data_IF_204482362315
#
_entry.id   IF_204482362315
#
_cell.length_a   1.000
_cell.length_b   1.000
_cell.length_c   1.000
_cell.angle_alpha   90.00
_cell.angle_beta   90.00
_cell.angle_gamma   90.00
#
_symmetry.space_group_name_H-M   'P 1'
#
loop_
_entity.id
_entity.type
_entity.pdbx_description
1 polymer ?
#
# COMPACT_ATOMS: atom_id res chain seq x y z
N UNK A 1 17.04 -3.96 -34.68
CA UNK A 1 16.65 -3.46 -33.24
C UNK A 1 14.83 -2.88 -33.14
N UNK A 2 14.61 -3.32 -32.21
CA UNK A 2 13.26 -2.76 -31.90
C UNK A 2 13.49 -1.24 -31.92
N UNK A 3 12.84 -0.20 -32.29
CA UNK A 3 12.64 1.07 -32.47
C UNK A 3 12.23 1.48 -30.80
N UNK A 4 12.91 2.42 -30.27
CA UNK A 4 12.84 3.05 -29.20
C UNK A 4 11.40 3.49 -28.36
N UNK A 5 10.67 3.83 -29.60
CA UNK A 5 9.05 3.56 -29.18
C UNK A 5 8.35 2.43 -28.80
N UNK A 6 8.88 1.32 -29.52
CA UNK A 6 8.33 -0.45 -29.17
C UNK A 6 9.31 -0.86 -27.98
N UNK A 7 10.83 -0.30 -27.86
CA UNK A 7 10.77 -0.57 -26.20
C UNK A 7 9.96 -0.13 -25.35
N UNK A 8 9.74 1.42 -25.38
CA UNK A 8 9.07 2.34 -24.51
C UNK A 8 7.27 1.42 -24.32
N UNK A 9 7.22 1.03 -25.39
CA UNK A 9 5.90 0.47 -24.88
C UNK A 9 5.44 -0.54 -24.08
N UNK A 10 6.67 -1.43 -24.84
CA UNK A 10 7.39 -2.64 -24.05
C UNK A 10 7.44 -2.56 -22.58
N UNK A 11 8.20 -1.49 -22.47
CA UNK A 11 8.54 -1.33 -20.50
C UNK A 11 7.08 -0.60 -20.19
N UNK A 12 6.10 -0.12 -20.41
CA UNK A 12 4.84 0.07 -20.19
C UNK A 12 3.89 -0.97 -20.39
N UNK A 13 3.68 -1.93 -20.97
CA UNK A 13 2.93 -3.35 -20.88
C UNK A 13 3.66 -3.97 -19.67
N UNK A 14 4.99 -4.04 -19.68
CA UNK A 14 5.74 -4.21 -18.22
C UNK A 14 5.28 -4.04 -17.24
N UNK A 15 5.12 -2.59 -16.61
CA UNK A 15 4.76 -2.35 -15.99
C UNK A 15 3.24 -2.44 -15.23
N UNK A 16 2.35 -2.76 -16.53
CA UNK A 16 1.09 -2.98 -16.40
C UNK A 16 0.87 -4.26 -15.67
N UNK A 17 1.45 -5.51 -16.12
CA UNK A 17 1.53 -6.73 -16.03
C UNK A 17 1.78 -7.20 -14.09
N UNK A 18 2.57 -6.19 -13.81
CA UNK A 18 3.11 -5.98 -11.74
C UNK A 18 1.83 -5.81 -11.40
N UNK A 19 0.49 -4.54 -12.20
CA UNK A 19 -0.89 -4.48 -11.63
C UNK A 19 -0.51 -3.85 -10.01
N UNK A 20 -1.18 -4.56 -9.23
CA UNK A 20 -1.04 -3.39 -7.86
C UNK A 20 0.18 -3.31 -7.45
N UNK A 21 0.95 -4.62 -7.04
CA UNK A 21 2.25 -4.47 -6.67
C UNK A 21 2.91 -3.26 -6.98
N UNK A 22 3.17 -3.17 -8.22
CA UNK A 22 3.53 -1.85 -8.90
C UNK A 22 3.60 -0.61 -8.24
N UNK A 23 1.93 -0.38 -8.33
CA UNK A 23 1.18 0.49 -7.69
C UNK A 23 1.36 1.31 -6.02
N UNK A 24 1.24 2.65 -6.16
CA UNK A 24 1.52 3.29 -5.00
C UNK A 24 0.27 4.72 -4.64
N UNK A 25 -0.16 4.68 -3.65
CA UNK A 25 -1.13 5.92 -3.33
C UNK A 25 -0.49 6.74 -2.97
N UNK A 26 -0.44 8.25 -3.40
CA UNK A 26 0.65 9.23 -3.00
C UNK A 26 -0.68 10.29 -2.70
N UNK A 27 0.04 10.44 -0.97
CA UNK A 27 -1.28 11.43 -0.27
C UNK A 27 0.20 12.50 -0.30
N UNK A 28 -0.87 14.08 -0.05
CA UNK A 28 -0.14 14.41 0.05
C UNK A 28 -0.88 14.96 1.65
N UNK A 29 0.09 15.42 2.85
CA UNK A 29 -0.48 15.39 4.61
C UNK A 29 -0.19 16.81 4.90
N UNK A 30 -1.06 17.48 5.47
CA UNK A 30 -0.65 18.74 5.88
C UNK A 30 0.10 18.41 7.54
N UNK A 31 0.85 19.14 8.58
CA UNK A 31 1.27 18.62 9.51
C UNK A 31 0.85 18.04 10.67
N UNK A 32 -0.83 18.01 10.25
CA UNK A 32 -1.69 17.45 11.32
C UNK A 32 -1.84 15.66 10.94
N UNK A 33 -1.27 15.42 9.89
CA UNK A 33 -1.51 14.17 8.84
C UNK A 33 -2.80 14.03 7.89
N UNK A 34 -3.60 15.32 8.15
CA UNK A 34 -4.86 15.28 7.53
C UNK A 34 -4.71 15.09 5.35
N UNK A 35 -5.08 14.49 5.04
CA UNK A 35 -5.04 14.42 3.74
C UNK A 35 -5.11 16.01 2.75
N UNK A 36 -4.39 16.14 2.09
CA UNK A 36 -4.75 17.48 1.89
C UNK A 36 -4.34 17.40 0.04
N UNK A 37 -4.93 18.33 -0.88
CA UNK A 37 -4.62 17.81 -2.13
C UNK A 37 -5.46 16.95 -2.82
N UNK A 38 -5.43 16.55 -4.24
CA UNK A 38 -5.23 15.61 -4.58
C UNK A 38 -4.85 14.38 -4.59
N UNK A 39 -5.41 13.32 -4.05
CA UNK A 39 -4.98 11.75 -3.97
C UNK A 39 -4.67 11.26 -5.62
N UNK A 40 -3.19 10.84 -5.35
CA UNK A 40 -2.47 10.57 -7.15
C UNK A 40 -2.05 9.07 -6.59
N UNK A 41 -2.09 8.34 -8.14
CA UNK A 41 -1.67 6.98 -7.67
C UNK A 41 -0.40 7.41 -8.69
N UNK A 42 0.61 6.63 -8.68
CA UNK A 42 2.04 6.32 -9.51
C UNK A 42 2.88 5.50 -9.21
N UNK A 43 3.64 4.86 -10.05
CA UNK A 43 4.40 3.46 -10.18
C UNK A 43 5.57 3.74 -8.74
N UNK A 44 5.87 2.82 -8.12
CA UNK A 44 6.36 2.47 -7.29
C UNK A 44 8.36 2.60 -8.05
N UNK A 45 9.14 3.09 -7.67
CA UNK A 45 10.21 3.61 -8.75
C UNK A 45 11.10 2.13 -8.91
N UNK A 46 11.45 1.27 -8.33
CA UNK A 46 12.06 0.34 -8.23
C UNK A 46 11.59 -0.70 -9.80
N UNK A 47 9.96 -0.44 -9.73
CA UNK A 47 9.36 -1.75 -10.67
C UNK A 47 9.96 -0.25 -11.96
N UNK A 48 9.63 0.73 -11.97
CA UNK A 48 9.84 1.60 -12.94
C UNK A 48 11.66 1.55 -13.83
N UNK A 49 12.29 1.55 -12.73
CA UNK A 49 13.80 0.93 -12.90
C UNK A 49 14.30 0.00 -13.53
N UNK A 50 13.38 -1.13 -12.84
CA UNK A 50 14.06 -2.66 -13.34
C UNK A 50 12.87 -2.81 -14.71
N UNK A 51 12.06 -2.41 -15.05
CA UNK A 51 11.55 -2.49 -16.25
C UNK A 51 12.39 -1.86 -17.48
N UNK A 52 12.91 -0.39 -17.25
CA UNK A 52 13.78 0.69 -17.78
C UNK A 52 15.45 -0.57 -17.86
N UNK A 53 15.69 -1.24 -17.07
CA UNK A 53 17.21 -2.08 -16.95
C UNK A 53 17.05 -3.52 -17.91
N UNK A 54 15.66 -3.79 -18.12
CA UNK A 54 15.11 -5.33 -18.56
C UNK A 54 15.05 -4.83 -20.06
N UNK A 55 14.52 -3.80 -20.29
CA UNK A 55 14.03 -2.95 -21.59
C UNK A 55 15.18 -2.69 -22.30
N UNK A 56 15.93 -1.58 -22.17
CA UNK A 56 16.97 -0.95 -22.37
C UNK A 56 17.85 -1.91 -22.43
N UNK A 57 18.75 -1.88 -21.00
CA UNK A 57 19.69 -2.87 -20.88
C UNK A 57 20.22 -1.60 -19.58
N UNK A 58 20.94 -1.86 -18.45
CA UNK A 58 21.00 -0.81 -17.85
C UNK A 58 22.63 -0.01 -17.98
N UNK A 59 23.30 -0.19 -19.02
CA UNK A 59 23.83 0.59 -19.79
C UNK A 59 23.98 1.57 -20.45
N UNK A 60 22.22 1.50 -20.94
CA UNK A 60 22.02 2.20 -22.29
C UNK A 60 20.73 3.12 -21.57
N UNK A 61 20.98 3.68 -20.37
CA UNK A 61 20.46 5.20 -20.04
C UNK A 61 20.87 5.16 -18.45
N UNK A 62 21.08 6.95 -18.48
CA UNK A 62 21.80 7.12 -17.58
C UNK A 62 21.18 8.40 -16.97
N UNK A 63 21.10 9.00 -15.56
CA UNK A 63 21.04 10.61 -15.54
C UNK A 63 22.12 11.04 -14.62
N UNK A 64 22.54 12.46 -14.97
CA UNK A 64 22.56 13.39 -14.22
C UNK A 64 22.30 14.49 -13.00
N UNK A 65 22.89 14.46 -12.14
CA UNK A 65 21.93 15.56 -11.13
C UNK A 65 22.82 16.65 -11.51
N UNK A 66 21.68 17.63 -11.79
CA UNK A 66 22.26 18.50 -12.38
C UNK A 66 22.35 19.78 -11.26
N UNK A 67 21.14 19.89 -10.26
CA UNK A 67 21.10 20.65 -9.06
C UNK A 67 20.49 20.13 -7.99
N UNK A 68 20.88 20.31 -6.91
CA UNK A 68 19.82 20.17 -5.44
C UNK A 68 20.35 21.17 -4.73
N UNK A 69 19.34 21.33 -4.28
CA UNK A 69 19.01 22.39 -3.22
C UNK A 69 18.15 21.93 -1.51
N UNK A 70 18.94 21.96 -1.00
CA UNK A 70 17.95 22.03 1.09
C UNK A 70 16.98 22.88 1.08
N UNK A 71 15.99 23.02 1.57
CA UNK A 71 15.44 24.05 1.92
C UNK A 71 14.95 23.92 3.52
N UNK A 72 14.23 24.50 4.23
CA UNK A 72 13.98 24.44 5.72
C UNK A 72 13.35 23.24 5.83
N UNK A 73 12.20 22.45 4.82
CA UNK A 73 11.37 21.52 5.01
C UNK A 73 11.68 20.50 3.85
N UNK A 74 12.42 20.47 2.61
CA UNK A 74 12.60 19.70 2.00
C UNK A 74 13.50 19.96 0.78
N UNK A 75 13.80 18.61 0.11
CA UNK A 75 14.98 18.68 -0.53
C UNK A 75 14.45 18.87 -2.26
N UNK A 76 15.26 19.43 -2.84
CA UNK A 76 14.87 19.22 -4.63
C UNK A 76 15.54 19.08 -5.11
N UNK A 77 15.69 17.82 -5.93
CA UNK A 77 16.49 17.64 -6.74
C UNK A 77 16.43 17.98 -8.48
N UNK A 78 17.10 18.65 -9.34
CA UNK A 78 17.02 18.61 -10.94
C UNK A 78 17.91 17.96 -11.50
N UNK A 79 17.35 16.51 -12.07
CA UNK A 79 17.93 15.54 -12.61
C UNK A 79 17.80 16.16 -14.27
N UNK A 80 18.51 15.09 -15.20
CA UNK A 80 18.64 15.26 -16.49
C UNK A 80 18.82 14.09 -17.11
N UNK A 81 18.05 13.21 -18.03
CA UNK A 81 18.10 11.92 -18.36
C UNK A 81 18.21 11.85 -19.75
N UNK A 82 19.41 10.83 -19.77
CA UNK A 82 20.36 10.60 -21.14
C UNK A 82 19.44 8.78 -21.49
N UNK A 83 19.32 9.01 -22.57
CA UNK A 83 19.44 7.19 -23.15
C UNK A 83 19.99 7.50 -24.21
N UNK A 84 21.04 5.99 -24.68
CA UNK A 84 21.64 5.63 -25.85
C UNK A 84 20.52 4.94 -26.98
N UNK A 85 20.90 5.69 -28.07
CA UNK A 85 20.47 5.20 -29.27
C UNK A 85 20.97 4.79 -30.40
N UNK A 86 21.38 3.71 -31.22
CA UNK A 86 22.10 3.37 -32.20
C UNK A 86 23.45 4.05 -31.80
N UNK A 87 24.34 4.03 -30.41
CA UNK A 87 25.29 3.61 -30.09
C UNK A 87 25.29 5.27 -29.25
N UNK A 88 24.83 6.27 -29.80
CA UNK A 88 24.90 7.73 -29.29
C UNK A 88 23.89 8.03 -28.19
N UNK A 89 24.62 8.79 -27.11
CA UNK A 89 23.81 8.97 -26.24
C UNK A 89 22.57 10.77 -26.38
N UNK A 90 21.41 10.47 -25.88
CA UNK A 90 20.22 11.11 -26.61
C UNK A 90 20.61 11.71 -25.31
N UNK A 91 20.16 13.32 -25.23
CA UNK A 91 19.69 14.13 -23.80
C UNK A 91 17.99 14.06 -24.17
N UNK A 92 16.93 13.45 -23.07
CA UNK A 92 15.86 13.96 -23.39
C UNK A 92 15.15 15.19 -22.78
N UNK A 93 15.72 15.46 -22.06
CA UNK A 93 15.88 16.41 -21.02
C UNK A 93 15.78 16.57 -19.43
N UNK A 94 15.54 17.60 -18.46
CA UNK A 94 15.59 17.65 -17.52
C UNK A 94 13.88 17.64 -16.46
N UNK A 95 14.18 17.05 -15.22
CA UNK A 95 12.80 17.38 -14.38
C UNK A 95 13.53 17.90 -12.59
N UNK A 96 12.29 18.23 -12.44
CA UNK A 96 12.69 18.54 -10.98
C UNK A 96 11.77 17.79 -9.97
N UNK A 97 12.27 17.10 -9.21
CA UNK A 97 11.90 15.68 -7.88
C UNK A 97 11.70 16.65 -6.40
N UNK A 98 10.90 16.37 -5.69
CA UNK A 98 11.01 17.21 -4.16
C UNK A 98 10.38 16.38 -3.40
N UNK A 99 11.45 15.98 -2.01
CA UNK A 99 10.85 15.26 -0.77
C UNK A 99 10.85 15.62 0.33
N UNK A 100 9.58 15.62 1.25
CA UNK A 100 10.15 16.69 2.63
C UNK A 100 10.95 15.91 3.29
N UNK A 101 11.63 16.90 4.26
CA UNK A 101 12.45 16.20 5.46
C UNK A 101 11.79 16.06 6.56
N UNK A 102 11.65 14.62 6.88
CA UNK A 102 10.36 13.81 7.47
C UNK A 102 11.54 13.67 9.03
N UNK A 103 11.21 14.20 10.27
CA UNK A 103 12.14 14.16 11.09
C UNK A 103 13.78 14.49 11.40
N UNK A 104 14.30 15.43 10.49
CA UNK A 104 15.36 15.83 10.19
C UNK A 104 16.42 14.61 9.36
N UNK A 105 15.89 14.07 8.62
CA UNK A 105 16.08 13.32 7.88
C UNK A 105 16.72 13.59 6.27
N UNK A 106 17.52 14.90 6.23
CA UNK A 106 18.16 15.62 5.09
C UNK A 106 18.62 14.14 4.09
N UNK A 107 19.05 13.23 4.58
CA UNK A 107 19.46 12.44 3.68
C UNK A 107 18.63 11.53 2.57
N UNK A 108 17.08 11.19 3.32
CA UNK A 108 16.32 10.34 3.02
C UNK A 108 15.65 11.49 2.38
N UNK A 109 15.51 12.75 2.35
CA UNK A 109 14.44 13.62 1.05
C UNK A 109 15.43 13.77 0.23
N UNK A 110 16.40 13.90 0.09
CA UNK A 110 17.78 14.14 -0.98
C UNK A 110 17.75 13.12 -1.92
N UNK A 111 17.33 11.97 -1.72
CA UNK A 111 17.86 10.24 -2.10
C UNK A 111 16.07 10.19 -3.28
N UNK A 112 14.67 10.30 -2.13
CA UNK A 112 13.59 10.83 -2.44
C UNK A 112 13.01 11.57 -3.48
N UNK A 113 14.33 12.91 -3.74
CA UNK A 113 13.60 13.91 -4.39
C UNK A 113 14.30 14.16 -6.16
N UNK A 114 15.83 12.66 -5.30
CA UNK A 114 16.28 12.56 -7.06
C UNK A 114 16.03 11.20 -7.09
N UNK A 115 14.78 10.69 -6.69
CA UNK A 115 14.55 9.24 -7.56
C UNK A 115 12.87 9.69 -7.60
N UNK A 116 12.07 10.98 -7.47
CA UNK A 116 11.20 11.52 -7.38
C UNK A 116 11.57 12.16 -9.14
N UNK A 117 12.51 12.75 -9.00
CA UNK A 117 12.71 13.47 -10.43
C UNK A 117 13.40 12.58 -11.50
N UNK A 118 14.07 11.67 -11.13
CA UNK A 118 14.34 10.62 -11.79
C UNK A 118 13.06 9.93 -12.82
N UNK A 119 12.06 9.66 -11.90
CA UNK A 119 10.68 9.09 -12.29
C UNK A 119 10.18 9.78 -13.35
N UNK A 120 9.81 11.34 -13.29
CA UNK A 120 9.42 12.48 -13.98
C UNK A 120 10.26 12.77 -15.71
N UNK A 121 11.77 12.82 -15.24
CA UNK A 121 12.54 12.17 -16.66
C UNK A 121 11.91 10.84 -17.52
N UNK A 122 11.54 10.26 -16.98
CA UNK A 122 11.20 8.95 -17.81
C UNK A 122 9.78 8.90 -18.45
N UNK A 123 9.05 10.37 -18.16
CA UNK A 123 7.47 10.63 -18.44
C UNK A 123 8.21 11.51 -19.76
N UNK A 124 9.27 11.88 -19.73
CA UNK A 124 9.63 12.73 -21.02
C UNK A 124 9.98 11.37 -22.23
N UNK A 125 9.74 10.06 -21.73
CA UNK A 125 9.87 9.09 -22.98
C UNK A 125 8.18 8.38 -22.72
N UNK A 126 7.16 8.91 -22.28
CA UNK A 126 6.37 8.31 -21.98
C UNK A 126 6.07 7.13 -21.17
N UNK A 127 7.45 6.63 -20.56
CA UNK A 127 7.15 6.24 -19.50
C UNK A 127 6.17 6.01 -18.49
N UNK A 128 6.26 5.11 -17.83
CA UNK A 128 4.84 5.39 -16.75
C UNK A 128 3.58 6.54 -17.17
N UNK A 129 3.17 6.51 -18.20
CA UNK A 129 2.01 7.43 -18.79
C UNK A 129 0.70 7.19 -18.10
N UNK A 130 0.41 6.17 -17.69
CA UNK A 130 -1.07 5.31 -17.06
C UNK A 130 -0.83 6.23 -15.45
N UNK A 131 0.33 6.83 -15.26
CA UNK A 131 -0.14 7.38 -13.89
C UNK A 131 -0.71 8.65 -14.31
N UNK A 132 0.03 9.67 -15.30
CA UNK A 132 -0.04 10.61 -15.09
C UNK A 132 -1.58 11.19 -16.26
N UNK A 133 -2.15 9.71 -16.81
CA UNK A 133 -3.33 9.62 -17.32
C UNK A 133 -4.58 9.08 -16.08
N UNK A 134 -4.20 8.57 -15.26
CA UNK A 134 -5.22 9.03 -14.24
C UNK A 134 -5.45 7.41 -14.00
N UNK A 135 -5.21 6.19 -14.59
CA UNK A 135 -5.14 5.03 -15.32
C UNK A 135 -5.28 3.77 -14.26
N UNK A 136 -3.85 4.67 -13.04
CA UNK A 136 -3.85 3.40 -12.18
C UNK A 136 -5.01 3.72 -11.07
N UNK A 137 -5.52 4.82 -10.69
CA UNK A 137 -6.66 4.60 -9.79
C UNK A 137 -7.60 3.43 -9.60
N UNK A 138 -8.28 2.99 -10.67
CA UNK A 138 -8.72 2.06 -10.65
C UNK A 138 -8.27 0.36 -10.50
N UNK A 139 -7.02 0.01 -10.86
CA UNK A 139 -5.77 -1.03 -10.64
C UNK A 139 -6.06 -1.04 -9.24
N UNK A 140 -5.29 -0.04 -8.57
CA UNK A 140 -5.33 -0.01 -7.41
C UNK A 140 -6.29 -0.09 -5.88
N UNK A 141 -7.78 0.26 -6.67
CA UNK A 141 -8.72 0.37 -5.75
C UNK A 141 -9.27 -1.41 -5.62
N UNK A 142 -9.29 -1.96 -7.12
CA UNK A 142 -9.62 -3.53 -7.40
C UNK A 142 -8.29 -4.72 -6.56
N UNK A 143 -7.61 -3.81 -6.71
CA UNK A 143 -6.53 -4.88 -6.29
C UNK A 143 -5.78 -5.07 -4.59
N UNK A 144 -6.66 -3.57 -3.76
CA UNK A 144 -6.63 -3.80 -2.76
C UNK A 144 -7.86 -4.67 -1.76
N UNK A 145 -9.13 -4.28 -3.03
CA UNK A 145 -10.19 -5.41 -2.51
C UNK A 145 -9.68 -6.84 -2.47
N UNK A 146 -9.16 -7.13 -3.72
CA UNK A 146 -8.82 -8.77 -3.93
C UNK A 146 -7.97 -9.16 -2.66
N UNK A 147 -7.30 -7.97 -2.16
CA UNK A 147 -6.91 -8.63 -0.79
C UNK A 147 -7.47 -8.49 0.45
N UNK A 148 -8.85 -8.78 0.03
CA UNK A 148 -9.93 -8.86 1.59
C UNK A 148 -10.35 -10.04 1.55
N UNK A 149 -10.38 -11.02 2.69
CA UNK A 149 -10.93 -12.22 2.35
C UNK A 149 -12.34 -12.31 2.34
N UNK A 150 -13.23 -13.24 1.44
CA UNK A 150 -14.05 -13.21 0.93
C UNK A 150 -15.47 -12.98 2.50
N UNK A 151 -16.12 -11.82 2.50
CA UNK A 151 -17.02 -11.70 3.32
C UNK A 151 -18.24 -13.13 3.25
N UNK A 152 -18.27 -13.99 3.67
CA UNK A 152 -19.28 -14.97 3.50
C UNK A 152 -20.44 -14.41 3.76
N UNK A 153 -21.54 -14.66 2.40
CA UNK A 153 -22.58 -14.27 2.21
C UNK A 153 -23.61 -15.04 3.20
N UNK A 154 -23.87 -14.66 4.00
CA UNK A 154 -25.25 -15.71 4.79
C UNK A 154 -26.63 -15.46 3.61
N UNK A 155 -26.61 -16.41 3.50
CA UNK A 155 -28.16 -16.88 3.00
C UNK A 155 -28.91 -16.33 3.52
N UNK A 156 -30.51 -15.74 2.85
CA UNK A 156 -31.21 -15.17 3.31
C UNK A 156 -32.29 -16.80 3.41
N UNK A 157 -32.76 -17.34 4.76
CA UNK A 157 -33.50 -18.39 5.10
C UNK A 157 -35.20 -17.25 5.78
N UNK A 158 -35.83 -18.04 4.89
CA UNK A 158 -37.33 -17.82 5.38
C UNK A 158 -38.21 -17.40 6.24
N UNK A 159 -38.27 -16.29 6.50
CA UNK A 159 -39.46 -15.61 7.71
C UNK A 159 -40.86 -16.95 8.01
N UNK A 160 -40.70 -17.56 9.42
CA UNK A 160 -42.18 -18.05 9.59
C UNK A 160 -42.33 -17.27 11.28
N UNK A 161 -43.34 -17.08 11.41
CA UNK A 161 -43.36 -15.89 12.78
C UNK A 161 -44.54 -17.09 14.05
N UNK A 162 -43.44 -16.09 15.13
CA UNK A 162 -43.75 -17.18 16.33
C UNK A 162 -45.38 -16.52 17.08
N UNK A 163 -45.98 -17.13 17.47
CA UNK A 163 -46.84 -17.37 18.79
C UNK A 163 -47.43 -18.51 19.05
N UNK A 164 -46.87 -18.75 20.48
CA UNK A 164 -47.56 -18.16 21.93
C UNK A 164 -46.88 -19.07 23.04
N UNK A 165 -46.57 -18.54 23.91
CA UNK A 165 -46.34 -18.69 25.19
C UNK A 165 -46.59 -19.74 26.34
N UNK A 166 -45.05 -19.98 27.47
CA UNK A 166 -45.43 -20.40 28.46
C UNK A 166 -45.00 -21.74 28.99
N UNK A 167 -44.18 -22.34 29.62
CA UNK A 167 -43.36 -22.35 31.10
C UNK A 167 -42.71 -22.79 31.01
N UNK A 168 -41.98 -22.34 32.87
CA UNK A 168 -41.10 -22.62 33.13
C UNK A 168 -40.12 -23.90 33.06
N UNK A 169 -38.82 -23.63 32.97
CA UNK A 169 -38.14 -25.05 33.40
C UNK A 169 -37.23 -25.20 35.10
N UNK A 170 -37.59 -25.94 35.86
CA UNK A 170 -36.39 -26.53 36.87
C UNK A 170 -34.95 -27.46 36.03
N UNK A 171 -34.30 -27.30 36.64
CA UNK A 171 -32.79 -28.06 36.91
C UNK A 171 -32.89 -29.28 36.71
N UNK A 172 -32.26 -30.15 37.29
CA UNK A 172 -30.55 -30.37 36.43
C UNK A 172 -30.39 -31.80 35.94
N UNK A 173 -29.11 -32.08 35.79
CA UNK A 173 -28.15 -31.93 36.11
C UNK A 173 -26.89 -31.90 34.74
N UNK A 174 -25.68 -31.33 34.87
CA UNK A 174 -24.58 -31.50 34.30
C UNK A 174 -23.84 -32.52 33.41
N UNK A 175 -23.52 -32.55 32.79
CA UNK A 175 -21.85 -32.84 32.30
C UNK A 175 -20.97 -31.60 31.40
N UNK A 176 -19.89 -31.48 31.76
CA UNK A 176 -18.90 -30.16 31.36
C UNK A 176 -18.26 -30.34 30.01
N UNK A 177 -18.05 -30.16 29.02
CA UNK A 177 -16.71 -29.78 28.36
C UNK A 177 -17.19 -28.60 26.83
N UNK A 178 -17.04 -26.97 26.89
CA UNK A 178 -16.77 -26.14 25.64
C UNK A 178 -16.04 -25.23 26.47
N UNK A 179 -14.81 -24.81 26.30
CA UNK A 179 -13.64 -23.61 27.29
C UNK A 179 -14.07 -22.52 26.12
N UNK A 180 -14.87 -22.39 24.90
CA UNK A 180 -14.59 -21.28 24.31
C UNK A 180 -15.71 -19.98 24.31
N UNK A 181 -15.80 -19.73 25.49
CA UNK A 181 -16.86 -18.32 26.56
C UNK A 181 -16.01 -17.65 26.66
N UNK A 182 -15.05 -16.56 26.04
CA UNK A 182 -14.78 -15.22 27.03
C UNK A 182 -13.93 -14.56 25.55
N UNK A 183 -14.45 -14.82 24.84
CA UNK A 183 -14.23 -13.04 23.41
C UNK A 183 -14.90 -12.36 23.38
N UNK A 184 -14.58 -11.00 23.13
CA UNK A 184 -15.47 -9.73 23.84
C UNK A 184 -15.65 -9.69 22.08
N UNK A 185 -17.21 -9.55 22.06
CA UNK A 185 -17.77 -9.00 20.74
C UNK A 185 -17.35 -7.48 20.51
N UNK A 186 -16.47 -6.88 19.79
CA UNK A 186 -16.05 -5.61 19.39
C UNK A 186 -16.26 -5.53 17.90
N UNK A 187 -17.23 -4.23 17.49
CA UNK A 187 -17.33 -4.19 16.38
C UNK A 187 -16.36 -3.82 15.64
N UNK A 188 -16.28 -4.64 14.75
CA UNK A 188 -15.25 -4.31 13.00
C UNK A 188 -13.78 -5.14 13.74
N UNK A 189 -14.01 -6.14 14.97
CA UNK A 189 -12.59 -7.19 14.95
C UNK A 189 -13.08 -8.29 15.20
N UNK A 190 -12.01 -9.08 14.51
CA UNK A 190 -12.29 -10.55 14.67
C UNK A 190 -11.66 -11.18 15.63
N UNK A 191 -11.34 -12.09 15.81
CA UNK A 191 -10.46 -12.88 16.55
C UNK A 191 -9.76 -14.54 15.96
N UNK A 192 -8.79 -14.36 15.62
CA UNK A 192 -8.04 -15.70 14.94
C UNK A 192 -7.52 -16.48 16.06
N UNK A 193 -7.52 -17.76 16.05
CA UNK A 193 -7.06 -18.57 16.58
C UNK A 193 -5.52 -19.59 16.42
N UNK A 194 -4.42 -18.79 16.72
CA UNK A 194 -3.19 -19.60 15.84
C UNK A 194 -2.05 -20.19 16.89
N UNK A 195 -1.90 -21.26 16.92
CA UNK A 195 -0.66 -22.37 17.96
C UNK A 195 -0.71 -21.47 19.33
N UNK A 196 -2.57 -21.67 19.79
CA UNK A 196 -2.44 -21.43 21.21
C UNK A 196 -2.81 -20.06 21.51
N UNK A 197 -2.76 -19.25 20.47
CA UNK A 197 -2.66 -17.18 20.71
C UNK A 197 -3.89 -17.13 20.08
N UNK A 198 -4.20 -16.00 20.48
CA UNK A 198 -5.86 -15.52 20.08
C UNK A 198 -5.32 -14.27 19.36
N UNK A 199 -5.53 -13.76 18.27
CA UNK A 199 -5.44 -12.27 17.77
C UNK A 199 -6.51 -11.92 17.10
N UNK A 200 -6.40 -10.42 17.47
CA UNK A 200 -7.00 -9.68 16.80
C UNK A 200 -7.03 -9.01 15.64
N UNK A 201 -7.63 -9.24 14.79
CA UNK A 201 -7.71 -8.49 13.28
C UNK A 201 -8.56 -8.06 13.05
N UNK A 202 -8.61 -6.93 12.06
CA UNK A 202 -9.74 -5.75 11.84
C UNK A 202 -9.07 -4.94 11.64
N UNK A 203 -9.95 -3.54 10.91
CA UNK A 203 -9.25 -2.47 10.62
C UNK A 203 -9.73 -1.37 11.66
N UNK A 204 -8.69 -0.20 11.86
CA UNK A 204 -8.63 0.58 13.17
C UNK A 204 -8.44 0.11 14.02
N UNK A 205 -7.57 -1.01 14.33
CA UNK A 205 -7.29 -1.96 15.98
C UNK A 205 -6.57 -1.32 16.79
N UNK A 206 -5.70 -0.24 16.34
CA UNK A 206 -5.14 0.99 17.20
C UNK A 206 -6.14 1.86 18.24
N UNK A 207 -7.40 2.05 17.50
CA UNK A 207 -8.37 2.99 17.35
C UNK A 207 -9.12 2.14 18.88
N UNK A 208 -9.09 0.73 18.61
CA UNK A 208 -10.08 -0.15 19.37
C UNK A 208 -8.75 -0.73 20.99
N UNK A 209 -7.95 0.22 20.96
CA UNK A 209 -6.71 -0.50 21.85
C UNK A 209 -7.08 -0.55 23.32
N UNK A 210 -7.70 0.28 23.99
CA UNK A 210 -8.34 0.52 25.18
C UNK A 210 -9.61 -0.69 25.74
N UNK A 211 -10.38 -1.02 24.49
CA UNK A 211 -11.08 -2.41 24.46
C UNK A 211 -10.58 -3.42 24.34
N UNK A 212 -9.36 -3.89 23.34
CA UNK A 212 -8.89 -5.10 23.52
C UNK A 212 -7.69 -5.13 24.61
N UNK A 213 -7.38 -4.24 25.15
CA UNK A 213 -6.44 -4.41 26.47
C UNK A 213 -7.68 -4.49 27.78
N UNK A 214 -8.53 -4.22 27.95
CA UNK A 214 -9.90 -4.51 28.15
C UNK A 214 -10.38 -5.76 28.24
N UNK A 215 -9.70 -7.30 26.95
CA UNK A 215 -10.43 -8.04 27.04
C UNK A 215 -8.86 -8.57 27.40
N UNK A 216 -7.53 -7.92 27.50
CA UNK A 216 -6.68 -9.11 28.14
C UNK A 216 -5.47 -9.46 27.00
N UNK A 217 -5.88 -8.63 25.50
CA UNK A 217 -4.87 -8.71 24.50
C UNK A 217 -3.90 -7.54 24.59
N UNK A 218 -2.43 -8.49 24.39
CA UNK A 218 -0.80 -7.54 24.55
C UNK A 218 -0.95 -6.44 23.15
N UNK A 219 0.09 -5.56 22.77
CA UNK A 219 -0.04 -5.48 21.51
C UNK A 219 1.60 -5.89 21.35
N UNK A 220 2.01 -6.66 20.28
CA UNK A 220 3.29 -7.38 20.08
C UNK A 220 3.78 -6.34 19.11
N UNK A 221 4.42 -5.65 19.30
CA UNK A 221 5.72 -5.26 18.69
C UNK A 221 6.13 -5.54 17.22
N UNK A 222 6.38 -6.91 17.27
CA UNK A 222 7.36 -8.06 16.32
C UNK A 222 6.03 -8.18 15.27
N UNK A 223 4.84 -8.47 15.40
CA UNK A 223 3.98 -8.60 14.16
C UNK A 223 2.94 -7.29 14.15
N UNK A 224 3.40 -6.30 15.14
CA UNK A 224 1.93 -5.15 14.68
C UNK A 224 0.80 -5.55 15.09
N UNK A 225 0.47 -6.78 15.60
CA UNK A 225 -1.16 -6.88 15.96
C UNK A 225 -0.96 -6.83 18.11
N UNK A 226 -2.41 -7.96 17.84
CA UNK A 226 -2.99 -7.21 19.28
C UNK A 226 -3.22 -9.14 19.60
N UNK A 227 -2.41 -9.80 20.85
CA UNK A 227 -2.62 -10.96 21.04
C UNK A 227 -2.59 -11.26 22.58
N UNK A 228 -3.25 -12.35 22.73
CA UNK A 228 -3.63 -12.88 23.79
C UNK A 228 -3.04 -14.44 23.90
N UNK A 229 -2.95 -15.14 24.75
CA UNK A 229 -3.11 -16.27 25.50
C UNK A 229 -4.12 -17.04 25.08
N UNK A 230 -4.59 -17.69 24.66
CA UNK A 230 -6.02 -18.73 24.70
C UNK A 230 -5.65 -19.87 25.90
N UNK A 231 -6.77 -19.43 26.84
CA UNK A 231 -6.67 -20.43 28.18
C UNK A 231 -6.81 -21.73 27.98
#
# INVERSE_FOLDING_TARGET
>A
MASLQEQIQSINERLRTFGIEAIQEIKMTDKGGNVIGQIKYGFRPQYVFDSVNEVLGPENWRYELTKEEIFESQAVAEVRLYVKIDGDWLCKGSHKGQMQIVKGNVGDAQKGAITDAIQKCMSLLSIGSDAYKGLLKNVYLQGTQRTQPPATQSNPQLKTKPASTTSQPAEPPANPSDPSATLPKIAGVSFEHRQGVIIAIGDHLFDKKELLKAAGFQWDKTGRTWMKQAA
#
